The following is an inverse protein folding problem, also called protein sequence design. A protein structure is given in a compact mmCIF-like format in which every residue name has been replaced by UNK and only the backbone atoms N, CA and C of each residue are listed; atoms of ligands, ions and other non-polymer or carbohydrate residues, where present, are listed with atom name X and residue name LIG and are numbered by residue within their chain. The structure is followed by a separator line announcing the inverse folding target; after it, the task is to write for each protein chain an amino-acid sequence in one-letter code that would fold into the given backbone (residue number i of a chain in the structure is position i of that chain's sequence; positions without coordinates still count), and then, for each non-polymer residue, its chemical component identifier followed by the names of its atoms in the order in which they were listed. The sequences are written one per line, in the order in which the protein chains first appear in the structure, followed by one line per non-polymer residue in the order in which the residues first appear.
data_IF_137711992184
#
_entry.id   IF_137711992184
#
_cell.length_a   1.000
_cell.length_b   1.000
_cell.length_c   1.000
_cell.angle_alpha   90.00
_cell.angle_beta   90.00
_cell.angle_gamma   90.00
#
_symmetry.space_group_name_H-M   'P 1'
#
loop_
_entity.id
_entity.type
_entity.pdbx_description
1 polymer ?
#
# COMPACT_ATOMS: atom_id res chain seq x y z
N UNK A 1 -24.15 28.10 -0.31
CA UNK A 1 -23.09 27.27 -0.07
C UNK A 1 -22.62 25.78 -0.67
N UNK A 2 -21.58 26.90 -1.71
CA UNK A 2 -20.85 26.20 -2.55
C UNK A 2 -19.19 26.32 -2.81
N UNK A 3 -18.63 27.30 -2.26
CA UNK A 3 -17.38 27.49 -2.04
C UNK A 3 -16.76 26.51 -1.34
N UNK A 4 -17.27 25.66 -0.32
CA UNK A 4 -16.72 24.94 0.53
C UNK A 4 -16.46 23.46 -0.45
N UNK A 5 -17.13 22.99 -0.87
CA UNK A 5 -17.27 21.78 -1.91
C UNK A 5 -16.21 21.99 -2.74
N UNK A 6 -16.50 23.04 -3.43
CA UNK A 6 -15.31 23.62 -4.62
C UNK A 6 -13.74 23.44 -3.51
N UNK A 7 -13.51 24.38 -2.99
CA UNK A 7 -12.36 23.81 -2.23
C UNK A 7 -11.91 22.81 -1.66
N UNK A 8 -12.91 22.26 -0.75
CA UNK A 8 -12.40 20.34 -0.31
C UNK A 8 -12.51 19.64 -2.22
N UNK A 9 -13.37 19.70 -3.50
CA UNK A 9 -12.92 19.27 -4.46
C UNK A 9 -11.41 19.77 -4.95
N UNK A 10 -11.45 20.73 -5.14
CA UNK A 10 -9.45 21.35 -5.16
C UNK A 10 -8.95 20.43 -4.46
N UNK A 11 -8.49 20.78 -3.19
CA UNK A 11 -7.66 19.86 -2.27
C UNK A 11 -7.82 18.53 -2.55
N UNK A 12 -8.98 17.92 -2.97
CA UNK A 12 -8.99 16.41 -3.44
C UNK A 12 -8.26 15.93 -4.77
N UNK A 13 -8.39 17.20 -5.89
CA UNK A 13 -7.68 17.10 -6.95
C UNK A 13 -5.85 17.29 -6.68
N UNK A 14 -5.69 17.87 -5.67
CA UNK A 14 -4.36 18.45 -5.47
C UNK A 14 -3.38 17.51 -4.78
N UNK A 15 -4.35 16.34 -3.67
CA UNK A 15 -4.23 15.13 -3.14
C UNK A 15 -4.03 14.44 -3.95
N UNK A 16 -4.64 13.73 -5.16
CA UNK A 16 -4.68 12.62 -5.95
C UNK A 16 -3.46 13.08 -7.07
N UNK A 17 -3.28 14.25 -7.55
CA UNK A 17 -2.06 14.52 -8.46
C UNK A 17 -0.93 14.31 -7.38
N UNK A 18 -0.69 15.04 -6.38
CA UNK A 18 0.51 14.79 -5.50
C UNK A 18 0.90 12.99 -5.20
N UNK A 19 -0.52 12.15 -4.98
CA UNK A 19 -0.25 10.64 -5.17
C UNK A 19 -0.13 10.12 -6.16
N UNK A 20 -0.89 10.36 -7.59
CA UNK A 20 -0.15 9.83 -8.19
C UNK A 20 1.11 9.90 -9.06
N UNK A 21 1.65 11.41 -8.88
CA UNK A 21 3.02 11.94 -9.18
C UNK A 21 4.08 10.98 -8.33
N UNK A 22 3.57 11.21 -7.04
CA UNK A 22 4.48 9.95 -6.27
C UNK A 22 4.58 8.72 -6.69
N UNK A 23 3.18 8.14 -6.28
CA UNK A 23 3.27 6.80 -7.44
C UNK A 23 4.11 6.51 -8.85
N UNK A 24 3.56 7.65 -9.98
CA UNK A 24 4.56 7.38 -11.23
C UNK A 24 6.05 7.66 -10.44
N UNK A 25 6.57 8.10 -9.99
CA UNK A 25 8.11 7.97 -9.54
C UNK A 25 8.54 6.97 -8.85
N UNK A 26 7.99 5.79 -8.56
CA UNK A 26 7.69 4.91 -7.16
C UNK A 26 8.57 3.65 -8.54
N UNK A 27 8.21 4.09 -9.29
CA UNK A 27 9.13 2.54 -10.16
C UNK A 27 10.22 2.65 -10.77
N UNK A 28 10.36 4.33 -11.13
CA UNK A 28 11.92 4.70 -11.12
C UNK A 28 12.64 4.88 -10.30
N UNK A 29 12.06 5.30 -8.90
CA UNK A 29 12.81 4.62 -7.56
C UNK A 29 13.42 3.06 -7.53
N UNK A 30 12.64 1.94 -7.65
CA UNK A 30 12.29 0.92 -7.78
C UNK A 30 13.56 0.51 -8.48
N UNK A 31 13.73 0.86 -9.79
CA UNK A 31 14.24 0.46 -10.44
C UNK A 31 15.86 1.17 -10.08
N UNK A 32 16.42 2.51 -9.43
CA UNK A 32 17.97 2.59 -9.12
C UNK A 32 18.07 2.36 -7.93
N UNK A 33 16.76 1.34 -7.04
CA UNK A 33 17.15 0.56 -5.60
C UNK A 33 17.41 -0.61 -6.28
N UNK A 34 17.73 -1.17 -7.15
CA UNK A 34 17.73 -2.53 -7.72
C UNK A 34 18.87 -3.24 -7.13
N UNK A 35 19.45 -2.77 -6.38
CA UNK A 35 20.88 -3.85 -5.39
C UNK A 35 19.80 -4.03 -3.88
N UNK A 36 19.00 -3.28 -3.13
CA UNK A 36 18.20 -3.65 -2.12
C UNK A 36 17.15 -4.30 -2.43
N UNK A 37 17.40 -4.79 -1.12
CA UNK A 37 16.07 -5.98 -1.35
C UNK A 37 15.02 -5.65 -1.20
N UNK A 38 13.90 -5.99 -1.93
CA UNK A 38 12.45 -5.41 -1.76
C UNK A 38 11.74 -5.79 -0.71
N UNK A 39 12.22 -6.71 0.33
CA UNK A 39 11.96 -7.23 1.79
C UNK A 39 12.44 -5.68 2.66
N UNK A 40 13.46 -5.16 2.15
CA UNK A 40 14.22 -4.28 2.94
C UNK A 40 13.14 -3.06 3.09
N UNK A 41 12.37 -2.50 1.93
CA UNK A 41 11.57 -1.18 1.31
C UNK A 41 10.13 -1.45 2.08
N UNK A 42 9.77 -2.97 2.05
CA UNK A 42 8.45 -3.41 2.52
C UNK A 42 8.72 -3.27 4.29
N UNK A 43 9.92 -3.57 5.12
CA UNK A 43 10.04 -3.46 6.45
C UNK A 43 10.02 -2.10 6.72
N UNK A 44 10.85 -1.42 6.00
CA UNK A 44 10.99 0.33 6.52
C UNK A 44 8.96 0.75 6.62
N UNK A 45 8.29 0.54 5.68
CA UNK A 45 7.29 0.96 4.98
C UNK A 45 6.18 0.54 7.01
N UNK A 46 6.26 -0.63 6.71
CA UNK A 46 5.89 -1.43 8.22
C UNK A 46 5.97 -0.84 9.33
N UNK A 47 7.33 -0.67 9.50
CA UNK A 47 8.18 0.36 10.75
C UNK A 47 7.40 1.20 10.82
N UNK A 48 7.54 2.31 9.78
CA UNK A 48 6.71 3.75 9.95
C UNK A 48 4.88 3.82 9.68
N UNK A 49 4.46 2.87 9.31
CA UNK A 49 3.64 2.73 9.65
C UNK A 49 3.31 1.71 11.11
N UNK A 50 3.85 0.97 11.61
CA UNK A 50 3.64 1.01 13.12
C UNK A 50 3.95 2.46 14.00
N UNK A 51 5.13 2.92 14.32
CA UNK A 51 5.29 4.44 14.57
C UNK A 51 4.11 5.37 14.25
N UNK A 52 3.40 5.48 13.39
CA UNK A 52 2.34 6.32 12.42
C UNK A 52 1.24 6.13 13.84
N UNK A 53 0.79 4.69 13.56
CA UNK A 53 -0.12 4.25 14.03
C UNK A 53 0.13 4.02 15.89
N UNK A 54 1.03 4.04 16.66
CA UNK A 54 1.54 4.30 17.94
C UNK A 54 1.35 5.50 18.41
N UNK A 55 2.09 6.35 17.44
CA UNK A 55 1.33 8.11 17.49
C UNK A 55 -0.02 8.41 17.13
N UNK A 56 -1.16 7.40 16.63
CA UNK A 56 -2.27 8.14 16.33
C UNK A 56 -3.20 7.94 17.41
N UNK A 57 -2.56 6.55 17.73
CA UNK A 57 -3.21 5.62 19.42
C UNK A 57 -3.03 6.59 20.51
N UNK A 58 -1.55 7.24 20.96
CA UNK A 58 -1.07 8.28 22.30
C UNK A 58 -1.99 9.56 21.79
N UNK A 59 -1.65 9.89 20.79
CA UNK A 59 -2.72 11.37 20.83
C UNK A 59 -4.12 10.89 20.23
N UNK A 60 -4.53 10.23 20.19
CA UNK A 60 -6.17 10.07 20.03
C UNK A 60 -6.86 9.20 21.51
N UNK A 61 -6.18 8.88 21.95
CA UNK A 61 -6.73 8.54 23.35
C UNK A 61 -7.29 6.67 22.98
N UNK A 62 -6.99 6.59 21.92
CA UNK A 62 -7.37 5.39 21.49
C UNK A 62 -6.90 3.84 21.85
N UNK A 63 -6.60 3.85 23.34
CA UNK A 63 -6.39 2.97 23.65
C UNK A 63 -7.57 1.86 23.96
N UNK A 64 -8.46 2.10 24.06
CA UNK A 64 -9.64 1.12 24.94
C UNK A 64 -10.09 0.64 23.57
N UNK A 65 -10.23 1.43 22.38
CA UNK A 65 -10.71 0.65 20.51
C UNK A 65 -9.62 -0.04 20.49
N UNK A 66 -8.07 0.11 21.04
CA UNK A 66 -7.12 -0.91 20.22
C UNK A 66 -7.03 -2.04 21.28
N UNK A 67 -7.18 -2.08 22.14
CA UNK A 67 -7.61 -3.00 23.46
C UNK A 67 -8.62 -4.42 23.20
N UNK A 68 -10.08 -3.05 22.99
CA UNK A 68 -11.17 -4.12 22.09
C UNK A 68 -11.00 -4.88 21.15
N UNK A 69 -10.44 -4.16 19.50
CA UNK A 69 -10.05 -4.92 17.92
C UNK A 69 -8.86 -6.09 18.64
N UNK A 70 -7.60 -5.62 19.39
CA UNK A 70 -7.18 -7.21 19.98
C UNK A 70 -8.04 -7.99 20.84
N UNK A 71 -8.87 -8.07 21.65
CA UNK A 71 -9.37 -9.01 22.10
C UNK A 71 -10.45 -9.93 21.10
N UNK A 72 -10.99 -9.23 19.79
CA UNK A 72 -11.90 -9.75 18.71
C UNK A 72 -10.58 -9.93 18.21
N UNK A 73 -10.35 -11.56 17.83
CA UNK A 73 -9.44 -12.59 17.24
C UNK A 73 -10.43 -12.40 16.03
N UNK A 74 -11.38 -12.37 15.80
CA UNK A 74 -11.95 -12.09 14.29
C UNK A 74 -11.90 -11.11 13.45
N UNK A 75 -11.95 -10.02 14.26
CA UNK A 75 -11.17 -8.41 13.38
C UNK A 75 -9.68 -8.57 12.99
N UNK A 76 -9.11 -9.63 14.39
CA UNK A 76 -7.76 -9.20 13.96
C UNK A 76 -7.70 -10.58 13.18
N UNK A 77 -7.84 -11.32 12.52
CA UNK A 77 -8.06 -12.21 11.49
C UNK A 77 -8.18 -11.58 9.93
N UNK A 78 -8.93 -10.89 10.19
CA UNK A 78 -9.22 -10.04 8.94
C UNK A 78 -7.89 -8.77 8.60
N UNK A 79 -8.01 -8.46 9.71
CA UNK A 79 -6.37 -7.38 10.00
C UNK A 79 -5.18 -7.88 9.27
N UNK A 80 -5.07 -8.81 9.87
CA UNK A 80 -3.77 -9.74 9.31
C UNK A 80 -3.74 -10.48 7.85
N UNK A 81 -4.99 -11.30 7.43
CA UNK A 81 -5.36 -10.81 6.33
C UNK A 81 -5.56 -10.26 4.97
N UNK A 82 -6.26 -9.26 5.22
CA UNK A 82 -5.68 -8.04 4.66
C UNK A 82 -4.46 -7.41 4.39
N UNK A 83 -4.11 -6.99 5.61
CA UNK A 83 -1.94 -7.05 5.52
C UNK A 83 -1.30 -7.77 4.58
N UNK A 84 -1.46 -8.76 5.03
CA UNK A 84 -1.28 -10.09 3.93
C UNK A 84 -1.20 -10.13 2.44
N UNK A 85 -2.52 -9.71 2.13
CA UNK A 85 -3.07 -9.33 1.10
C UNK A 85 -2.11 -8.48 0.25
N UNK A 86 -2.45 -7.62 1.19
CA UNK A 86 -1.54 -5.65 0.17
C UNK A 86 -0.37 -6.19 0.18
N UNK A 87 -0.16 -6.31 1.31
CA UNK A 87 1.86 -6.80 1.32
C UNK A 87 2.57 -7.74 0.70
N UNK A 88 1.59 -8.62 0.15
CA UNK A 88 1.99 -9.66 -0.65
C UNK A 88 1.70 -8.99 -2.04
N UNK A 89 0.67 -8.44 -2.57
CA UNK A 89 0.37 -7.48 -3.85
C UNK A 89 1.57 -6.37 -4.11
N UNK A 90 2.08 -5.77 -2.79
CA UNK A 90 3.17 -4.80 -2.78
C UNK A 90 4.51 -5.79 -3.54
N UNK A 91 4.53 -6.57 -2.49
CA UNK A 91 6.10 -7.60 -2.50
C UNK A 91 6.35 -8.10 -4.36
N UNK A 92 4.75 -8.75 -4.70
CA UNK A 92 4.78 -8.69 -6.23
C UNK A 92 4.97 -7.32 -7.16
N UNK A 93 4.53 -6.66 -6.72
CA UNK A 93 4.95 -5.40 -7.64
C UNK A 93 6.49 -5.16 -7.59
N UNK A 94 7.11 -4.60 -6.28
CA UNK A 94 8.24 -4.65 -6.58
C UNK A 94 9.31 -5.37 -7.01
N UNK A 95 8.63 -7.20 -6.31
CA UNK A 95 9.37 -8.00 -7.80
C UNK A 95 9.47 -8.19 -9.11
N UNK A 96 8.56 -7.84 -9.58
CA UNK A 96 7.73 -7.44 -11.18
C UNK A 96 8.81 -6.30 -11.45
N UNK A 97 8.88 -4.91 -10.55
CA UNK A 97 9.54 -4.20 -11.11
C UNK A 97 11.23 -4.34 -11.72
N UNK A 98 11.74 -5.23 -9.95
CA UNK A 98 13.33 -5.91 -9.75
C UNK A 98 13.69 -6.61 -11.11
N UNK A 99 12.99 -7.80 -10.91
CA UNK A 99 12.94 -9.10 -11.99
C UNK A 99 13.45 -8.58 -13.80
N UNK A 100 12.40 -7.47 -14.31
CA UNK A 100 12.20 -7.05 -15.51
C UNK A 100 11.13 -7.70 -15.97
N UNK A 101 10.56 -8.85 -15.47
CA UNK A 101 10.10 -9.96 -16.13
C UNK A 101 8.14 -9.58 -16.24
N UNK A 102 8.59 -8.01 -16.45
CA UNK A 102 6.96 -7.69 -16.70
C UNK A 102 6.16 -8.20 -17.81
N UNK A 103 6.80 -9.14 -18.55
CA UNK A 103 6.10 -9.95 -19.85
C UNK A 103 5.69 -11.35 -19.05
N UNK A 104 6.33 -12.12 -18.30
CA UNK A 104 5.81 -13.26 -17.90
C UNK A 104 4.65 -13.54 -17.28
N UNK A 105 4.18 -13.24 -16.25
CA UNK A 105 2.87 -12.71 -15.17
C UNK A 105 1.76 -11.99 -16.58
N UNK A 106 2.11 -11.38 -17.04
CA UNK A 106 0.94 -10.68 -18.24
C UNK A 106 0.79 -11.86 -19.64
N UNK A 107 2.03 -12.61 -19.91
CA UNK A 107 1.77 -13.90 -20.66
C UNK A 107 0.48 -14.58 -20.35
N UNK A 108 0.89 -14.88 -18.98
CA UNK A 108 -0.37 -16.17 -18.51
C UNK A 108 -1.86 -15.30 -18.71
N UNK A 109 -1.78 -14.32 -18.45
CA UNK A 109 -3.42 -13.45 -18.56
C UNK A 109 -4.09 -13.67 -19.96
N UNK A 110 -2.37 -13.56 -21.24
CA UNK A 110 -3.47 -13.99 -22.55
C UNK A 110 -3.51 -15.14 -22.97
N UNK A 111 -2.54 -16.01 -22.17
CA UNK A 111 -2.68 -17.63 -22.78
C UNK A 111 -4.15 -18.29 -21.84
N UNK A 112 -4.69 -17.77 -21.18
CA UNK A 112 -6.07 -18.08 -20.36
C UNK A 112 -7.07 -17.84 -21.63
N UNK A 113 -6.92 -16.69 -22.20
CA UNK A 113 -8.49 -17.02 -23.47
C UNK A 113 -8.29 -17.15 -24.68
N UNK A 114 -7.47 -18.07 -24.70
CA UNK A 114 -7.54 -18.95 -26.08
C UNK A 114 -7.54 -20.31 -26.27
N UNK A 115 -7.95 -20.94 -25.36
CA UNK A 115 -8.55 -22.50 -25.11
C UNK A 115 -9.62 -22.21 -23.99
N UNK A 116 -11.25 -22.14 -24.98
CA UNK A 116 -11.69 -23.37 -24.62
C UNK A 116 -13.56 -22.32 -25.32
#
# INVERSE_FOLDING_TARGET
MDNQTQNRAKQGVIFALAAYTMWGIAPIYFKSLAEVPPVEILIHRIVWSFFLLAGLIHFGQGWHSFREVMKNKTKMLYLLASSVLIGGNWLLFIWAVNANHMLEASLGYYINQSST
#
